data_IF_759879352981
#
_entry.id   IF_759879352981
#
_cell.length_a   1.000
_cell.length_b   1.000
_cell.length_c   1.000
_cell.angle_alpha   90.00
_cell.angle_beta   90.00
_cell.angle_gamma   90.00
#
_symmetry.space_group_name_H-M   'P 1'
#
loop_
_entity.id
_entity.type
_entity.pdbx_description
1 polymer ?
#
# COMPACT_ATOMS: atom_id res chain seq x y z
N UNK A 1 16.44 11.44 -5.33
CA UNK A 1 16.25 10.41 -6.14
C UNK A 1 15.74 9.63 -6.11
N UNK A 2 14.55 9.05 -6.32
CA UNK A 2 13.55 7.61 -6.13
C UNK A 2 14.58 6.77 -6.52
N UNK A 3 14.81 5.43 -6.23
CA UNK A 3 14.87 4.60 -6.80
C UNK A 3 13.85 3.85 -7.63
N UNK A 4 14.04 3.85 -8.72
CA UNK A 4 12.53 3.21 -9.58
C UNK A 4 13.10 1.66 -10.28
N UNK A 5 13.61 0.83 -9.29
CA UNK A 5 13.97 -0.84 -9.79
C UNK A 5 12.74 -1.51 -9.94
N UNK A 6 12.65 -2.03 -11.19
CA UNK A 6 10.93 -2.86 -10.87
C UNK A 6 11.71 -4.11 -10.11
N UNK A 7 10.57 -4.35 -9.40
CA UNK A 7 10.74 -5.88 -9.06
C UNK A 7 10.66 -6.85 -9.40
N UNK A 8 11.38 -7.71 -8.81
CA UNK A 8 12.00 -9.02 -9.76
C UNK A 8 11.13 -10.32 -9.52
N UNK A 9 10.24 -10.15 -8.41
CA UNK A 9 9.00 -10.98 -7.72
C UNK A 9 7.43 -10.53 -8.72
N UNK A 10 6.31 -11.61 -8.81
CA UNK A 10 4.83 -11.64 -9.42
C UNK A 10 4.67 -10.66 -8.11
N UNK A 11 3.38 -9.84 -8.21
CA UNK A 11 2.00 -9.39 -7.10
C UNK A 11 1.91 -10.41 -5.83
N UNK A 12 1.80 -12.22 -6.53
CA UNK A 12 1.71 -13.21 -5.80
C UNK A 12 2.84 -13.74 -5.37
N UNK A 13 3.72 -13.87 -5.79
CA UNK A 13 4.99 -14.19 -4.88
C UNK A 13 5.46 -13.27 -3.69
N UNK A 14 4.91 -11.78 -4.28
CA UNK A 14 5.02 -11.12 -2.67
C UNK A 14 4.10 -11.09 -2.01
N UNK A 15 2.90 -11.11 -2.11
CA UNK A 15 1.65 -11.73 -1.42
C UNK A 15 2.34 -12.25 -0.48
N UNK A 16 2.75 -13.54 -0.76
CA UNK A 16 2.91 -15.11 -0.75
C UNK A 16 4.43 -14.88 0.74
N UNK A 17 5.33 -13.88 0.43
CA UNK A 17 6.41 -13.88 1.18
C UNK A 17 5.80 -12.87 2.40
N UNK A 18 4.89 -12.01 2.27
CA UNK A 18 4.46 -10.96 3.39
C UNK A 18 3.57 -11.91 4.29
N UNK A 19 2.70 -12.93 3.45
CA UNK A 19 2.19 -14.20 4.24
C UNK A 19 2.91 -14.76 5.33
N UNK A 20 4.07 -15.13 4.73
CA UNK A 20 4.76 -15.77 5.35
C UNK A 20 5.57 -14.89 6.91
N UNK A 21 6.15 -13.80 6.30
CA UNK A 21 6.30 -12.68 7.52
C UNK A 21 5.43 -12.91 8.81
N UNK A 22 3.85 -12.95 8.51
CA UNK A 22 2.93 -12.82 9.12
C UNK A 22 2.43 -13.85 10.00
N UNK A 23 2.58 -14.84 9.34
CA UNK A 23 2.64 -16.14 9.74
C UNK A 23 3.28 -16.91 10.67
N UNK A 24 4.61 -16.45 10.72
CA UNK A 24 5.73 -16.18 12.46
C UNK A 24 5.25 -15.20 13.24
N UNK A 25 4.55 -14.00 12.94
CA UNK A 25 4.39 -13.77 14.20
C UNK A 25 2.72 -14.09 14.79
N UNK A 26 3.21 -14.18 16.67
CA UNK A 26 2.37 -14.84 17.22
C UNK A 26 1.00 -14.17 17.48
N UNK A 27 1.05 -12.91 17.52
CA UNK A 27 -0.24 -12.64 17.68
C UNK A 27 -0.33 -11.21 16.66
N UNK A 28 -1.62 -10.22 16.91
CA UNK A 28 -1.69 -9.20 16.24
C UNK A 28 -1.12 -7.74 17.01
N UNK A 29 -0.41 -8.30 18.50
CA UNK A 29 -0.02 -6.85 18.94
C UNK A 29 1.61 -6.92 17.75
N UNK A 30 2.39 -8.41 17.70
CA UNK A 30 3.41 -8.44 16.64
C UNK A 30 3.24 -8.28 15.66
N UNK A 31 2.07 -8.21 14.89
CA UNK A 31 1.72 -8.12 13.80
C UNK A 31 2.02 -6.20 13.45
N UNK A 32 0.97 -5.90 14.14
CA UNK A 32 0.79 -4.61 14.34
C UNK A 32 2.18 -3.84 14.85
N UNK A 33 3.48 -4.24 15.32
CA UNK A 33 4.71 -4.01 15.56
C UNK A 33 5.50 -3.80 13.98
N UNK A 34 5.11 -4.83 13.23
CA UNK A 34 5.53 -5.22 12.32
C UNK A 34 5.64 -4.00 10.89
N UNK A 35 3.89 -4.25 10.95
CA UNK A 35 3.27 -3.04 10.11
C UNK A 35 4.13 -1.60 10.29
N UNK A 36 4.11 -1.16 11.67
CA UNK A 36 4.49 0.35 11.78
C UNK A 36 5.83 0.01 11.90
N UNK A 37 6.90 -1.11 11.60
CA UNK A 37 8.31 -0.41 11.39
C UNK A 37 8.22 -0.75 9.67
N UNK A 38 7.73 -1.47 9.09
CA UNK A 38 6.99 -1.08 7.27
C UNK A 38 7.13 0.14 7.21
N UNK A 39 6.14 1.17 8.09
CA UNK A 39 6.23 1.97 7.86
C UNK A 39 7.03 3.37 8.27
N UNK A 40 7.83 2.98 8.85
CA UNK A 40 9.33 3.27 9.47
C UNK A 40 10.12 3.82 7.92
N UNK A 41 9.98 2.56 7.01
CA UNK A 41 10.92 2.39 5.87
C UNK A 41 10.24 3.39 4.81
N UNK A 42 9.08 4.01 4.95
CA UNK A 42 8.38 4.68 4.20
C UNK A 42 9.36 6.01 3.25
N UNK A 43 9.99 5.97 2.26
CA UNK A 43 10.73 7.55 2.16
C UNK A 43 9.67 8.23 1.84
N UNK A 44 10.22 9.68 2.38
CA UNK A 44 9.41 10.82 2.58
C UNK A 44 8.94 11.07 1.15
N UNK A 45 7.44 11.75 1.45
CA UNK A 45 6.87 12.44 0.15
C UNK A 45 7.55 14.09 -0.15
N UNK A 46 7.05 14.08 -1.30
CA UNK A 46 8.11 15.19 -1.40
C UNK A 46 6.56 16.10 -1.06
N UNK A 47 7.25 17.69 -0.79
CA UNK A 47 6.24 18.34 -0.28
C UNK A 47 5.13 18.67 -1.62
N UNK A 48 5.50 18.97 -2.75
CA UNK A 48 4.96 19.23 -3.98
C UNK A 48 3.67 18.10 -3.76
N UNK A 49 3.97 17.02 -3.53
CA UNK A 49 2.90 16.17 -3.33
C UNK A 49 1.73 16.02 -2.48
N UNK A 50 1.95 16.81 -1.53
CA UNK A 50 1.19 17.42 -0.51
C UNK A 50 -0.15 18.03 -0.44
N UNK A 51 -0.70 17.62 -1.66
CA UNK A 51 -1.94 18.58 -2.29
C UNK A 51 -3.01 18.18 -2.17
N UNK A 52 -3.98 18.16 -2.02
CA UNK A 52 -5.42 18.19 -1.69
C UNK A 52 -5.56 17.13 -2.74
N UNK A 53 -5.39 17.27 -4.34
CA UNK A 53 -5.44 16.43 -5.28
C UNK A 53 -5.24 14.73 -5.15
N UNK A 54 -4.27 14.91 -3.95
CA UNK A 54 -3.47 13.72 -3.44
C UNK A 54 -4.18 13.02 -2.64
N UNK A 55 -4.73 13.63 -2.03
CA UNK A 55 -5.30 12.73 -0.47
C UNK A 55 -6.45 11.74 -0.58
N UNK A 56 -6.51 11.31 -0.08
CA UNK A 56 -7.20 9.73 -0.48
C UNK A 56 -8.54 10.02 1.12
N UNK A 57 -9.49 10.06 0.30
CA UNK A 57 -10.84 10.37 1.33
C UNK A 57 -11.06 8.71 1.78
N UNK A 58 -12.03 9.16 3.39
CA UNK A 58 -12.39 8.19 3.77
C UNK A 58 -11.55 7.44 4.87
N UNK A 59 -10.58 7.70 5.22
CA UNK A 59 -9.25 7.55 5.82
C UNK A 59 -9.60 8.81 7.18
N UNK A 60 -9.12 7.72 8.28
CA UNK A 60 -9.32 8.42 9.43
C UNK A 60 -8.35 9.39 9.95
N UNK A 61 -7.03 8.93 9.40
CA UNK A 61 -5.71 10.20 9.78
C UNK A 61 -5.82 10.41 8.20
N UNK A 62 -4.73 11.89 8.11
CA UNK A 62 -4.62 12.14 6.29
C UNK A 62 -3.75 11.35 5.88
N UNK A 63 -4.02 11.23 4.75
CA UNK A 63 -3.27 10.19 3.80
C UNK A 63 -3.18 10.77 2.27
N UNK A 64 -2.05 10.94 1.90
CA UNK A 64 -1.53 11.36 0.88
C UNK A 64 -1.19 10.27 -0.36
N UNK A 65 -1.38 10.21 -1.65
CA UNK A 65 -0.83 9.09 -2.73
C UNK A 65 -0.28 9.60 -3.95
N UNK A 66 0.69 9.98 -4.39
CA UNK A 66 1.29 10.47 -5.41
C UNK A 66 1.45 9.11 -6.41
N UNK A 67 1.22 9.13 -7.78
CA UNK A 67 1.23 8.04 -8.48
C UNK A 67 2.12 8.48 -9.68
N UNK A 68 2.80 8.30 -9.99
CA UNK A 68 4.27 8.12 -11.49
C UNK A 68 3.99 7.45 -12.18
N UNK A 69 3.65 7.29 -13.53
CA UNK A 69 3.73 6.27 -14.61
C UNK A 69 5.31 6.44 -14.96
N UNK A 70 5.81 5.53 -15.39
CA UNK A 70 7.20 5.41 -16.23
C UNK A 70 7.35 4.27 -16.50
N UNK A 71 7.65 4.08 -17.91
CA UNK A 71 8.00 3.08 -18.41
C UNK A 71 7.03 1.78 -18.51
N UNK A 72 5.96 2.29 -18.40
CA UNK A 72 4.62 1.03 -18.71
C UNK A 72 4.10 0.42 -16.96
N UNK A 73 5.00 1.05 -16.33
CA UNK A 73 5.06 0.79 -14.85
C UNK A 73 4.15 1.59 -14.18
N UNK A 74 4.03 1.95 -12.51
CA UNK A 74 3.38 2.78 -12.23
C UNK A 74 3.90 2.64 -10.72
N UNK A 75 4.36 3.93 -10.25
CA UNK A 75 5.10 4.07 -8.77
C UNK A 75 3.93 4.58 -8.21
N UNK A 76 4.39 4.41 -6.86
CA UNK A 76 3.40 5.40 -5.97
C UNK A 76 4.10 5.62 -4.96
N UNK A 77 4.36 6.58 -4.28
CA UNK A 77 4.60 7.59 -3.31
C UNK A 77 3.68 8.28 -2.58
N UNK A 78 3.54 7.80 -0.52
CA UNK A 78 2.32 8.02 -0.28
C UNK A 78 3.05 8.53 1.41
N UNK A 79 2.02 8.86 2.01
CA UNK A 79 2.65 9.96 3.43
C UNK A 79 1.26 9.77 4.28
N UNK A 80 1.50 9.69 5.70
CA UNK A 80 0.20 9.87 6.87
C UNK A 80 0.90 10.49 7.81
N UNK A 81 -0.05 11.08 8.59
CA UNK A 81 0.28 11.58 9.57
C UNK A 81 0.23 10.41 10.89
N UNK A 82 -0.65 9.61 10.94
CA UNK A 82 -0.54 8.48 11.19
C UNK A 82 0.86 6.95 11.42
N UNK A 83 1.59 6.89 12.43
CA UNK A 83 2.12 5.85 12.08
C UNK A 83 1.15 4.14 11.51
N UNK A 84 0.20 4.09 12.03
CA UNK A 84 -0.35 2.87 11.75
C UNK A 84 -0.29 3.02 10.70
N UNK A 85 -1.36 3.83 10.22
CA UNK A 85 -1.57 4.35 8.64
C UNK A 85 -0.28 4.04 7.43
N UNK A 86 0.59 4.87 8.13
CA UNK A 86 1.95 4.54 7.30
C UNK A 86 1.96 3.30 7.14
N UNK A 87 2.44 2.37 8.30
CA UNK A 87 2.74 1.03 8.11
C UNK A 87 1.51 0.46 7.06
N UNK A 88 0.65 0.39 7.04
CA UNK A 88 -0.73 0.19 6.00
C UNK A 88 -0.40 0.12 4.59
N UNK A 89 0.10 1.41 4.44
CA UNK A 89 0.29 2.26 3.31
C UNK A 89 1.99 1.73 2.82
N UNK A 90 2.93 1.49 3.35
CA UNK A 90 3.84 0.81 3.36
C UNK A 90 3.90 -0.69 2.77
N UNK A 91 3.12 -1.43 3.19
CA UNK A 91 3.03 -2.82 2.98
C UNK A 91 2.19 -2.87 1.59
N UNK A 92 1.10 -1.73 1.22
CA UNK A 92 0.36 -1.69 -0.04
C UNK A 92 1.65 -1.34 -1.34
N UNK A 93 2.59 -0.30 -0.95
CA UNK A 93 3.71 0.24 -1.57
C UNK A 93 4.04 -1.37 -2.00
N UNK A 94 4.49 -1.82 -1.18
CA UNK A 94 5.27 -3.07 -1.23
C UNK A 94 4.81 -3.79 -2.11
N UNK A 95 2.99 -4.00 -2.33
CA UNK A 95 2.64 -5.06 -3.30
C UNK A 95 2.83 -4.03 -4.41
N UNK A 96 2.52 -2.93 -4.50
CA UNK A 96 1.61 -2.23 -5.80
C UNK A 96 3.11 -1.37 -6.79
N UNK A 97 3.73 -0.45 -5.80
CA UNK A 97 4.69 0.17 -6.41
C UNK A 97 5.59 -0.76 -7.52
N UNK A 98 5.61 -0.20 -8.90
CA UNK A 98 6.39 -0.70 -10.06
C UNK A 98 5.99 -1.41 -11.00
N UNK A 99 4.56 -2.46 -10.56
CA UNK A 99 3.62 -2.80 -11.39
C UNK A 99 3.50 -2.41 -12.66
N UNK A 100 2.94 -3.28 -13.49
CA UNK A 100 2.31 -2.61 -14.87
C UNK A 100 0.72 -2.48 -14.37
N UNK A 101 0.16 -1.72 -15.38
CA UNK A 101 -1.21 -1.35 -14.72
C UNK A 101 -1.81 -2.47 -14.51
N UNK A 102 -1.72 -3.80 -15.88
CA UNK A 102 -2.57 -5.20 -16.47
C UNK A 102 -2.25 -5.52 -14.69
N UNK A 103 -1.09 -6.12 -14.21
CA UNK A 103 -1.30 -6.87 -13.22
C UNK A 103 -1.86 -5.94 -11.75
N UNK A 104 -2.06 -4.46 -11.92
CA UNK A 104 -2.40 -4.02 -10.69
C UNK A 104 -4.05 -4.24 -10.69
N UNK A 105 -4.84 -4.10 -12.36
CA UNK A 105 -5.80 -4.53 -12.26
C UNK A 105 -6.33 -5.48 -11.88
N UNK A 106 -5.71 -7.02 -12.17
CA UNK A 106 -6.14 -8.42 -12.40
C UNK A 106 -6.14 -8.73 -10.79
N UNK A 107 -5.02 -7.87 -10.16
CA UNK A 107 -5.25 -7.99 -8.82
C UNK A 107 -5.71 -8.47 -7.36
N UNK A 108 -6.59 -9.71 -6.96
CA UNK A 108 -7.76 -9.32 -5.98
C UNK A 108 -6.93 -8.97 -4.86
N UNK A 109 -7.28 -7.72 -4.63
CA UNK A 109 -6.70 -7.17 -3.02
C UNK A 109 -7.31 -7.36 -1.92
N UNK A 110 -8.80 -8.06 -2.28
CA UNK A 110 -9.69 -8.30 -1.37
C UNK A 110 -9.04 -9.52 -0.50
N UNK A 111 -8.82 -10.59 -1.45
CA UNK A 111 -8.64 -11.58 -1.35
C UNK A 111 -6.79 -11.83 -0.15
N UNK A 112 -6.32 -10.59 -0.93
CA UNK A 112 -4.81 -10.85 -0.38
C UNK A 112 -4.35 -9.87 0.76
N UNK A 113 -5.72 -8.98 1.45
CA UNK A 113 -5.98 -8.26 2.78
C UNK A 113 -6.12 -9.58 3.38
N UNK A 114 -7.09 -10.15 3.03
CA UNK A 114 -7.90 -11.42 3.91
C UNK A 114 -6.87 -12.48 4.03
N UNK A 115 -5.82 -13.05 3.62
CA UNK A 115 -5.04 -13.58 3.61
C UNK A 115 -4.07 -12.99 4.34
N UNK A 116 -3.64 -12.21 4.68
CA UNK A 116 -2.73 -11.30 5.19
C UNK A 116 -3.72 -10.70 7.26
N UNK A 117 -5.33 -10.91 7.18
CA UNK A 117 -6.03 -11.12 8.26
C UNK A 117 -6.03 -9.76 9.17
N UNK A 118 -5.85 -8.50 7.74
CA UNK A 118 -5.62 -7.08 7.85
C UNK A 118 -7.14 -6.62 8.08
N UNK A 119 -8.20 -7.06 7.46
CA UNK A 119 -9.67 -6.65 7.94
C UNK A 119 -9.91 -6.71 9.31
N UNK A 120 -9.76 -7.73 10.05
CA UNK A 120 -10.58 -8.73 11.03
C UNK A 120 -9.46 -7.62 12.06
N UNK A 121 -8.49 -7.21 12.02
CA UNK A 121 -7.49 -6.49 13.26
C UNK A 121 -7.54 -5.48 13.03
N UNK A 122 -8.26 -4.78 12.17
CA UNK A 122 -8.42 -3.16 12.35
C UNK A 122 -9.73 -3.07 12.52
N UNK A 123 -9.62 -1.46 13.14
CA UNK A 123 -11.18 -0.90 13.47
C UNK A 123 -11.77 -0.61 12.10
N UNK A 124 -13.19 -0.06 12.06
CA UNK A 124 -13.97 0.05 10.80
C UNK A 124 -13.10 1.40 10.05
N UNK A 125 -13.07 2.19 10.61
CA UNK A 125 -12.24 3.73 9.86
C UNK A 125 -10.84 3.08 9.72
N UNK A 126 -10.05 2.07 10.44
CA UNK A 126 -8.88 2.10 9.63
C UNK A 126 -8.66 0.92 8.19
N UNK A 127 -10.03 -0.14 8.23
CA UNK A 127 -10.10 -0.77 7.12
C UNK A 127 -10.85 -0.22 6.09
N UNK A 128 -11.47 1.06 6.18
CA UNK A 128 -12.18 1.80 5.55
C UNK A 128 -11.08 2.29 4.59
N UNK A 129 -10.06 3.03 5.50
CA UNK A 129 -9.16 3.85 4.65
C UNK A 129 -8.03 3.16 4.16
N UNK A 130 -8.08 1.67 4.22
CA UNK A 130 -7.34 0.79 3.28
C UNK A 130 -7.69 0.69 2.22
N UNK A 131 -9.09 0.41 2.45
CA UNK A 131 -10.04 0.04 1.14
C UNK A 131 -10.01 1.17 -0.11
N UNK A 132 -10.07 2.28 0.82
CA UNK A 132 -9.78 3.74 -0.33
C UNK A 132 -8.53 3.61 -1.01
N UNK A 133 -7.60 3.49 -0.61
CA UNK A 133 -6.27 3.44 -0.58
C UNK A 133 -6.01 2.36 -1.93
N UNK A 134 -6.55 0.86 -2.10
CA UNK A 134 -6.46 0.21 -2.70
C UNK A 134 -7.73 0.86 -4.01
N UNK A 135 -8.77 1.32 -3.73
CA UNK A 135 -9.77 1.78 -5.03
C UNK A 135 -8.47 3.07 -5.64
N UNK A 136 -7.66 3.63 -4.91
CA UNK A 136 -7.38 4.54 -5.64
C UNK A 136 -6.18 4.52 -6.28
N UNK A 137 -5.66 3.18 -6.19
CA UNK A 137 -4.11 2.56 -6.85
C UNK A 137 -5.00 1.70 -7.78
N UNK A 138 -5.96 1.26 -7.83
CA UNK A 138 -6.75 0.13 -8.94
C UNK A 138 -7.68 1.64 -10.12
N UNK A 139 -7.95 2.58 -9.85
CA UNK A 139 -8.29 3.75 -10.66
C UNK A 139 -7.23 4.37 -11.39
N UNK A 140 -6.20 4.18 -10.58
CA UNK A 140 -4.58 5.07 -11.56
C UNK A 140 -4.20 3.77 -12.49
N UNK A 141 -4.55 2.80 -12.26
CA UNK A 141 -4.29 1.69 -13.30
C UNK A 141 -5.03 1.65 -14.46
N UNK A 142 -6.43 1.72 -14.13
CA UNK A 142 -7.36 1.57 -14.64
C UNK A 142 -7.50 2.95 -15.74
N UNK A 143 -6.74 4.00 -15.38
CA UNK A 143 -6.93 5.19 -16.09
C UNK A 143 -6.15 5.13 -17.14
N UNK A 144 -4.68 4.10 -17.06
CA UNK A 144 -3.77 3.92 -17.96
C UNK A 144 -3.39 2.97 -18.95
N UNK A 145 -4.64 1.71 -18.88
CA UNK A 145 -4.73 0.82 -19.49
C UNK A 145 -5.45 1.01 -20.97
#
# INVERSE_FOLDING_TARGET
MTDRTPPTDTLDQTLAELAEDFDLLGDWEQRIEYVIELGKGLAPLDEADRVEANKVPGCAAQVWLATTPDDGRLWFAADSDSALSKGNIALLLKLYSGRTAAEIAAFDARAALDRLGLPSALTRQRANGLNSMVGRIREAALAVQ
#
